data_IF_890655065924
#
_entry.id   IF_890655065924
#
_cell.length_a   1.000
_cell.length_b   1.000
_cell.length_c   1.000
_cell.angle_alpha   90.00
_cell.angle_beta   90.00
_cell.angle_gamma   90.00
#
_symmetry.space_group_name_H-M   'P 1'
#
loop_
_entity.id
_entity.type
_entity.pdbx_description
1 polymer ?
#
# COMPACT_ATOMS: atom_id res chain seq x y z
N UNK A 1 3.13 19.59 -24.27
CA UNK A 1 3.83 19.96 -23.17
C UNK A 1 2.76 20.06 -21.80
N UNK A 2 3.77 20.18 -20.43
CA UNK A 2 3.09 19.86 -19.20
C UNK A 2 2.48 21.37 -18.59
N UNK A 3 2.15 21.76 -17.64
CA UNK A 3 2.15 22.62 -16.96
C UNK A 3 3.21 22.92 -16.02
N UNK A 4 3.35 24.02 -15.33
CA UNK A 4 4.27 24.78 -14.47
C UNK A 4 4.33 23.73 -13.52
N UNK A 5 2.94 23.28 -12.49
CA UNK A 5 2.82 22.26 -11.13
C UNK A 5 2.94 20.84 -11.63
N UNK A 6 3.27 20.72 -13.08
CA UNK A 6 3.24 18.73 -13.17
C UNK A 6 4.81 18.45 -12.55
N UNK A 7 4.30 17.16 -12.35
CA UNK A 7 5.79 16.56 -12.53
C UNK A 7 6.77 16.16 -13.44
N UNK A 8 6.10 16.14 -14.44
CA UNK A 8 6.80 16.14 -15.75
C UNK A 8 7.80 18.02 -16.43
N UNK A 9 7.51 18.77 -15.56
CA UNK A 9 7.49 20.14 -15.84
C UNK A 9 8.80 20.25 -16.64
N UNK A 10 10.12 19.46 -16.20
CA UNK A 10 11.54 19.58 -16.16
C UNK A 10 12.29 18.53 -17.03
N UNK A 11 11.55 17.35 -17.85
CA UNK A 11 11.52 16.66 -18.19
C UNK A 11 11.89 16.91 -19.69
N UNK A 12 12.64 16.64 -20.57
CA UNK A 12 13.11 17.09 -21.87
C UNK A 12 12.26 16.66 -22.95
N UNK A 13 11.41 16.90 -23.78
CA UNK A 13 10.77 16.42 -25.24
C UNK A 13 11.27 15.20 -25.95
N UNK A 14 11.18 14.47 -26.02
CA UNK A 14 11.54 13.21 -27.41
C UNK A 14 10.57 12.99 -28.20
N UNK A 15 11.24 13.13 -29.40
CA UNK A 15 10.51 12.58 -30.41
C UNK A 15 10.93 10.91 -30.89
N UNK A 16 9.37 10.53 -30.71
CA UNK A 16 9.53 9.18 -30.86
C UNK A 16 8.92 8.65 -32.34
N UNK A 17 9.34 7.69 -33.13
CA UNK A 17 8.41 7.47 -34.18
C UNK A 17 7.69 6.09 -33.76
N UNK A 18 6.34 5.94 -34.33
CA UNK A 18 5.48 4.79 -33.93
C UNK A 18 5.66 3.73 -34.79
N UNK A 19 4.99 3.22 -34.81
CA UNK A 19 4.88 1.47 -35.48
C UNK A 19 4.75 1.76 -36.84
N UNK A 20 4.22 3.21 -37.25
CA UNK A 20 3.92 3.64 -38.60
C UNK A 20 4.74 4.42 -38.89
N UNK A 21 5.24 5.26 -38.54
CA UNK A 21 6.69 6.20 -38.63
C UNK A 21 5.94 7.76 -38.85
N UNK A 22 4.83 7.68 -38.01
CA UNK A 22 4.56 9.36 -37.39
C UNK A 22 5.29 9.80 -36.32
N UNK A 23 5.99 10.50 -36.09
CA UNK A 23 6.74 11.34 -34.95
C UNK A 23 5.80 11.22 -34.57
N UNK A 24 5.98 11.36 -32.63
CA UNK A 24 5.11 11.86 -31.94
C UNK A 24 6.07 12.44 -30.78
N UNK A 25 5.73 13.71 -30.53
CA UNK A 25 6.19 14.10 -29.14
C UNK A 25 5.71 13.54 -27.54
N UNK A 26 7.09 13.07 -27.19
CA UNK A 26 6.20 12.56 -25.95
C UNK A 26 7.87 12.89 -24.69
N UNK A 27 7.06 12.80 -23.44
CA UNK A 27 8.09 12.70 -22.45
C UNK A 27 8.77 12.08 -22.31
N UNK A 28 10.45 12.06 -22.23
CA UNK A 28 11.23 11.22 -21.84
C UNK A 28 11.16 10.84 -20.46
N UNK A 29 11.73 9.69 -20.44
CA UNK A 29 12.04 9.39 -19.01
C UNK A 29 12.16 10.01 -17.40
N UNK A 30 11.41 10.08 -16.32
CA UNK A 30 12.11 10.97 -15.64
C UNK A 30 12.74 9.85 -14.01
N UNK A 31 14.11 9.90 -14.06
CA UNK A 31 14.39 9.50 -12.52
C UNK A 31 14.02 9.78 -11.59
N UNK A 32 13.97 8.88 -10.60
CA UNK A 32 13.20 9.00 -8.89
C UNK A 32 14.29 10.07 -8.27
N UNK A 33 13.69 11.51 -8.25
CA UNK A 33 14.99 12.59 -7.24
C UNK A 33 15.14 11.93 -6.11
N UNK A 34 16.58 11.95 -5.43
CA UNK A 34 16.96 11.66 -4.30
C UNK A 34 15.86 12.76 -3.43
N UNK A 35 15.17 12.63 -2.69
CA UNK A 35 14.36 13.56 -2.09
C UNK A 35 15.32 13.59 -0.12
N UNK A 36 15.95 14.52 -0.01
CA UNK A 36 15.68 14.61 1.44
C UNK A 36 14.64 14.76 2.03
N UNK A 37 13.96 13.71 2.72
CA UNK A 37 13.09 13.65 3.66
C UNK A 37 13.66 14.69 5.02
N UNK A 38 12.41 15.69 5.11
CA UNK A 38 12.77 16.79 6.22
C UNK A 38 11.59 16.64 7.46
N UNK A 39 10.58 15.74 7.22
CA UNK A 39 9.70 15.64 8.20
C UNK A 39 8.92 14.23 8.09
N UNK A 40 8.61 13.72 8.95
CA UNK A 40 7.50 12.46 8.84
C UNK A 40 5.98 12.56 9.27
N UNK A 41 5.32 12.52 8.20
CA UNK A 41 3.62 12.42 8.87
C UNK A 41 2.97 10.96 9.62
N UNK A 42 2.33 11.02 10.13
CA UNK A 42 1.92 9.71 10.79
C UNK A 42 0.40 10.01 10.19
N UNK A 43 0.09 8.75 9.48
CA UNK A 43 -1.31 8.33 8.58
C UNK A 43 -2.44 8.40 9.68
N UNK A 44 -3.31 9.18 9.19
CA UNK A 44 -4.71 9.30 10.40
C UNK A 44 -5.94 8.74 9.13
N UNK A 45 -7.09 8.12 10.15
CA UNK A 45 -8.06 7.55 9.13
C UNK A 45 -8.59 9.06 8.39
N UNK A 46 -8.93 9.06 6.81
CA UNK A 46 -9.17 9.87 6.59
C UNK A 46 -8.44 10.79 5.86
N UNK A 47 -6.97 10.51 5.93
CA UNK A 47 -5.99 11.09 4.97
C UNK A 47 -6.48 11.06 3.67
N UNK A 48 -5.82 11.82 2.85
CA UNK A 48 -6.07 11.90 1.75
C UNK A 48 -4.80 12.96 1.02
N UNK A 49 -3.84 12.51 0.38
CA UNK A 49 -2.42 12.66 -0.16
C UNK A 49 -2.53 14.29 -1.25
N UNK A 50 -3.71 14.82 -1.39
CA UNK A 50 -4.09 16.09 -2.06
C UNK A 50 -4.25 16.67 -1.26
N UNK A 51 -4.92 16.62 0.01
CA UNK A 51 -5.00 17.26 1.61
C UNK A 51 -3.83 17.75 2.49
N UNK A 52 -2.90 16.22 2.22
CA UNK A 52 -1.89 16.48 2.58
C UNK A 52 -0.60 17.28 2.04
N UNK A 53 -0.90 17.22 0.40
CA UNK A 53 0.06 18.35 -0.08
C UNK A 53 -0.14 19.77 0.13
N UNK A 54 -1.76 19.45 0.57
CA UNK A 54 -1.97 21.29 1.02
C UNK A 54 -1.74 21.87 1.64
N UNK A 55 -1.49 21.00 3.24
CA UNK A 55 -1.10 21.42 4.47
C UNK A 55 -0.35 21.54 4.37
N UNK A 56 1.33 20.80 3.57
CA UNK A 56 2.67 20.89 3.63
C UNK A 56 2.82 22.04 2.93
N UNK A 57 2.25 22.13 1.51
CA UNK A 57 3.20 22.86 0.61
C UNK A 57 1.94 24.23 -0.08
N UNK A 58 0.93 23.88 0.73
CA UNK A 58 -0.24 25.04 -0.09
C UNK A 58 -0.69 25.00 -1.13
N UNK A 59 -0.34 23.80 -1.59
CA UNK A 59 -0.64 23.16 -3.07
C UNK A 59 -0.81 21.57 -2.96
N UNK A 60 -2.25 21.33 -3.74
CA UNK A 60 -2.91 19.82 -3.64
C UNK A 60 -2.22 18.97 -4.49
N UNK A 61 -1.76 19.86 -5.74
CA UNK A 61 -1.64 19.52 -6.90
C UNK A 61 0.18 18.82 -6.50
N UNK A 62 0.78 18.93 -5.27
CA UNK A 62 1.84 18.66 -5.52
C UNK A 62 2.10 17.65 -4.74
N UNK A 63 0.81 16.43 -4.52
CA UNK A 63 1.37 15.04 -3.94
C UNK A 63 2.13 14.45 -4.40
N UNK A 64 2.42 14.41 -5.94
CA UNK A 64 3.53 13.61 -6.10
C UNK A 64 4.96 13.65 -5.67
N UNK A 65 5.35 14.93 -4.81
CA UNK A 65 6.51 14.86 -4.13
C UNK A 65 6.80 14.54 -3.05
N UNK A 66 5.20 13.54 -2.27
CA UNK A 66 5.09 12.65 -0.99
C UNK A 66 5.47 11.56 -1.70
N UNK A 67 4.89 11.24 -2.90
CA UNK A 67 5.02 9.78 -3.51
C UNK A 67 6.04 9.77 -3.72
N UNK A 68 6.96 10.85 -4.55
CA UNK A 68 8.43 10.85 -4.83
C UNK A 68 9.45 9.88 -3.90
N UNK A 69 9.22 10.87 -2.51
CA UNK A 69 9.69 10.51 -1.43
C UNK A 69 9.88 8.89 -0.73
N UNK A 70 8.41 8.43 -1.33
CA UNK A 70 8.51 7.28 -0.63
C UNK A 70 8.40 6.14 -1.70
N UNK A 71 9.38 5.68 -2.13
CA UNK A 71 9.46 4.69 -3.57
C UNK A 71 9.09 3.50 -3.64
N UNK A 72 8.76 2.87 -1.84
CA UNK A 72 8.42 1.55 -1.38
C UNK A 72 6.90 1.46 -2.28
N UNK A 73 6.07 2.18 -2.24
CA UNK A 73 4.83 2.22 -2.68
C UNK A 73 4.32 2.79 -3.77
N UNK A 74 4.15 1.99 -4.77
CA UNK A 74 4.04 1.58 -6.25
C UNK A 74 2.49 2.82 -6.62
N UNK A 75 2.09 2.84 -5.94
CA UNK A 75 0.81 3.67 -6.02
C UNK A 75 0.80 4.85 -4.41
N UNK A 76 -0.16 5.63 -5.19
CA UNK A 76 -1.09 6.58 -4.06
C UNK A 76 -1.80 6.35 -3.18
N UNK A 77 -2.41 5.23 -3.27
CA UNK A 77 -3.47 4.60 -2.33
C UNK A 77 -2.87 3.63 -1.40
N UNK A 78 -2.07 2.74 -2.13
CA UNK A 78 -0.90 2.02 -1.25
C UNK A 78 -0.46 2.78 -0.11
N UNK A 79 0.38 3.91 -0.26
CA UNK A 79 0.85 4.85 0.69
C UNK A 79 -0.07 4.74 1.92
N UNK A 80 -1.58 5.86 1.84
CA UNK A 80 -2.34 5.86 2.47
C UNK A 80 -2.68 4.46 3.22
N UNK A 81 -2.46 3.16 2.78
CA UNK A 81 -3.55 1.85 3.30
C UNK A 81 -4.97 1.87 2.65
N UNK A 82 -4.87 2.56 1.27
CA UNK A 82 -6.96 2.63 0.92
C UNK A 82 -6.74 1.99 -0.22
N UNK A 83 -6.35 0.90 -0.36
CA UNK A 83 -6.29 -0.67 -1.40
C UNK A 83 -7.15 -1.16 -0.94
N UNK A 84 -7.66 -1.94 -2.20
CA UNK A 84 -8.83 -3.10 -1.93
C UNK A 84 -7.98 -4.57 -1.42
N UNK A 85 -6.88 -4.01 -1.53
CA UNK A 85 -6.14 -5.80 -1.04
C UNK A 85 -5.34 -5.67 0.27
N UNK A 86 -6.21 -5.88 1.03
CA UNK A 86 -5.81 -5.35 2.80
C UNK A 86 -4.45 -7.20 3.21
N UNK A 87 -4.32 -6.72 4.60
CA UNK A 87 -4.08 -7.68 5.30
C UNK A 87 -4.94 -7.86 6.55
N UNK A 88 -5.30 -8.94 6.36
CA UNK A 88 -5.65 -9.56 7.97
C UNK A 88 -5.18 -10.17 9.12
N UNK A 89 -5.12 -9.91 9.94
CA UNK A 89 -4.38 -10.94 11.57
C UNK A 89 -5.68 -11.65 12.19
N UNK A 90 -5.60 -12.60 12.11
CA UNK A 90 -6.71 -13.66 12.42
C UNK A 90 -6.07 -14.61 13.66
N UNK A 91 -5.89 -14.10 15.43
CA UNK A 91 -5.78 -14.39 16.46
C UNK A 91 -6.38 -16.16 16.19
N UNK A 92 -6.21 -17.02 16.37
CA UNK A 92 -6.63 -18.76 16.40
C UNK A 92 -6.03 -19.61 17.38
N UNK A 93 -6.71 -19.84 17.98
CA UNK A 93 -6.39 -20.96 18.67
C UNK A 93 -6.30 -22.61 18.77
N UNK A 94 -5.50 -23.06 18.99
CA UNK A 94 -5.29 -24.39 18.05
C UNK A 94 -6.35 -25.40 18.35
N UNK A 95 -7.28 -26.39 18.22
CA UNK A 95 -8.09 -27.70 18.71
C UNK A 95 -7.57 -28.69 19.38
N UNK A 96 -7.72 -29.29 20.11
CA UNK A 96 -7.05 -30.69 21.05
C UNK A 96 -6.72 -31.51 20.34
N UNK A 97 -7.30 -31.78 19.13
CA UNK A 97 -6.80 -32.58 18.45
C UNK A 97 -5.76 -32.35 17.06
N UNK A 98 -5.03 -31.31 17.80
CA UNK A 98 -3.87 -30.85 16.82
C UNK A 98 -4.39 -29.87 15.85
N UNK A 99 -3.18 -29.00 15.11
CA UNK A 99 -3.84 -27.91 14.10
C UNK A 99 -4.11 -28.88 12.47
N UNK A 100 -4.91 -28.06 12.26
CA UNK A 100 -5.92 -28.33 10.95
C UNK A 100 -5.33 -28.05 9.77
N UNK A 101 -3.97 -27.40 10.01
CA UNK A 101 -3.33 -26.50 8.75
C UNK A 101 -3.29 -26.82 7.52
N UNK A 102 -3.72 -27.91 6.98
CA UNK A 102 -3.77 -28.37 5.60
C UNK A 102 -4.73 -28.13 5.01
N UNK A 103 -6.28 -28.62 5.59
CA UNK A 103 -7.63 -28.28 5.41
C UNK A 103 -7.77 -27.00 5.16
N UNK A 104 -7.46 -25.68 6.91
CA UNK A 104 -8.01 -24.24 6.74
C UNK A 104 -7.08 -23.71 5.58
N UNK A 105 -5.74 -23.74 5.09
CA UNK A 105 -4.69 -23.15 3.94
C UNK A 105 -5.93 -23.65 2.84
N UNK A 106 -6.37 -24.94 2.39
CA UNK A 106 -7.52 -25.53 1.47
C UNK A 106 -8.27 -24.55 1.04
N UNK A 107 -8.80 -24.47 2.13
CA UNK A 107 -10.34 -23.90 2.29
C UNK A 107 -10.35 -22.48 1.83
N UNK A 108 -8.83 -21.37 2.51
CA UNK A 108 -8.81 -20.47 2.36
C UNK A 108 -8.24 -20.29 0.85
N UNK A 109 -7.70 -21.31 0.82
CA UNK A 109 -6.91 -20.96 -1.32
C UNK A 109 -8.06 -20.94 -1.96
N UNK A 110 -9.14 -21.76 -2.00
CA UNK A 110 -10.26 -22.03 -2.50
C UNK A 110 -11.23 -21.07 -2.51
N UNK A 111 -11.21 -19.61 -1.67
CA UNK A 111 -12.22 -18.79 -1.41
C UNK A 111 -11.80 -18.16 -1.93
N UNK A 112 -12.58 -17.41 -3.10
CA UNK A 112 -12.81 -16.17 -3.66
C UNK A 112 -12.29 -14.97 -3.31
N UNK A 113 -11.27 -14.27 -3.60
CA UNK A 113 -10.64 -12.74 -2.95
C UNK A 113 -9.83 -13.22 -2.05
N UNK A 114 -9.33 -14.87 -1.47
CA UNK A 114 -8.16 -14.52 -0.72
C UNK A 114 -6.91 -14.79 -1.92
N UNK A 115 -5.89 -14.06 -1.46
CA UNK A 115 -4.66 -13.98 -2.41
C UNK A 115 -3.38 -14.30 -1.56
N UNK A 116 -3.23 -14.45 -0.54
CA UNK A 116 -1.95 -15.19 0.14
C UNK A 116 -2.12 -15.29 1.48
N UNK A 117 -2.04 -16.98 2.55
CA UNK A 117 -2.10 -17.04 3.73
C UNK A 117 -0.73 -17.04 4.11
N UNK A 118 0.02 -16.55 5.13
CA UNK A 118 0.72 -16.97 6.14
C UNK A 118 0.12 -17.16 7.30
N UNK A 119 1.31 -18.15 8.45
CA UNK A 119 0.98 -18.61 9.29
C UNK A 119 2.14 -18.23 10.43
N UNK A 120 1.66 -16.88 11.58
CA UNK A 120 2.70 -16.43 12.56
C UNK A 120 2.64 -17.55 13.99
N UNK A 121 3.27 -17.86 14.03
CA UNK A 121 3.81 -18.68 15.32
C UNK A 121 4.79 -17.68 16.13
N UNK A 122 4.22 -16.40 17.20
CA UNK A 122 5.23 -16.39 18.06
C UNK A 122 5.13 -17.03 19.55
N UNK A 123 6.62 -17.51 19.28
CA UNK A 123 7.25 -18.42 20.10
C UNK A 123 7.48 -17.90 21.51
N UNK A 124 6.19 -18.43 22.04
CA UNK A 124 6.34 -17.72 23.80
C UNK A 124 5.15 -18.56 23.85
N UNK A 125 4.99 -19.07 25.69
CA UNK A 125 3.83 -19.42 26.26
C UNK A 125 3.25 -18.15 26.42
N UNK A 126 1.70 -18.11 26.41
CA UNK A 126 0.71 -18.89 25.43
C UNK A 126 1.09 -18.78 23.96
N UNK A 127 0.80 -19.97 23.26
CA UNK A 127 1.46 -19.81 21.97
C UNK A 127 0.20 -18.93 21.26
N UNK A 128 0.85 -17.50 21.21
CA UNK A 128 -0.20 -16.62 19.89
C UNK A 128 0.01 -17.26 18.56
N UNK A 129 -0.70 -17.89 18.08
CA UNK A 129 -0.27 -18.49 16.88
C UNK A 129 -1.55 -17.20 15.93
N UNK A 130 -1.27 -16.59 14.74
CA UNK A 130 -2.43 -15.94 14.11
C UNK A 130 -1.87 -16.61 12.73
N UNK A 131 -2.86 -16.27 11.58
CA UNK A 131 -3.41 -16.21 10.22
C UNK A 131 -3.22 -15.27 10.24
N UNK A 132 -2.23 -14.34 9.37
CA UNK A 132 -2.29 -13.58 8.20
C UNK A 132 -2.35 -13.47 6.94
N UNK A 133 -4.14 -13.13 6.65
CA UNK A 133 -4.88 -13.68 5.40
C UNK A 133 -4.47 -12.24 4.23
N UNK A 134 -3.78 -12.43 3.48
CA UNK A 134 -4.15 -11.14 2.05
C UNK A 134 -5.28 -11.45 1.55
N UNK A 135 -6.12 -10.44 1.39
CA UNK A 135 -7.51 -10.55 0.71
C UNK A 135 -7.78 -9.30 0.00
N UNK A 136 -9.07 -9.39 -0.95
CA UNK A 136 -9.66 -8.62 -1.75
C UNK A 136 -10.60 -8.08 -0.83
N UNK A 137 -10.81 -7.09 -0.44
CA UNK A 137 -12.19 -6.62 0.74
C UNK A 137 -13.46 -6.49 -0.13
N UNK A 138 -13.23 -6.09 -1.35
CA UNK A 138 -14.73 -6.13 -1.93
C UNK A 138 -15.08 -7.33 -2.53
N UNK A 139 -14.42 -8.50 -2.40
CA UNK A 139 -14.58 -9.68 -2.68
C UNK A 139 -14.99 -10.53 -1.21
N UNK A 140 -14.41 -10.52 -0.84
CA UNK A 140 -14.57 -11.14 0.83
C UNK A 140 -14.12 -10.56 1.99
N UNK A 141 -14.84 -10.35 3.23
CA UNK A 141 -15.14 -9.57 4.42
C UNK A 141 -14.49 -10.43 4.93
N UNK A 142 -13.59 -9.95 6.30
CA UNK A 142 -12.99 -10.49 7.29
C UNK A 142 -14.06 -11.68 7.96
N UNK A 143 -14.94 -11.07 8.50
CA UNK A 143 -16.33 -11.97 8.82
C UNK A 143 -16.06 -13.58 7.99
N UNK A 144 -16.79 -13.07 6.66
CA UNK A 144 -16.57 -14.64 6.01
C UNK A 144 -15.31 -15.59 5.94
N UNK A 145 -13.95 -14.44 6.37
CA UNK A 145 -12.96 -15.54 6.49
C UNK A 145 -12.57 -16.06 7.58
N UNK A 146 -13.30 -15.58 8.78
CA UNK A 146 -13.12 -15.77 10.25
C UNK A 146 -14.18 -17.42 9.86
N UNK A 147 -15.57 -17.34 9.20
CA UNK A 147 -16.37 -18.63 9.31
C UNK A 147 -15.46 -19.51 8.44
N UNK A 148 -14.86 -19.43 7.54
CA UNK A 148 -14.23 -20.35 7.13
C UNK A 148 -12.90 -20.92 7.91
N UNK A 149 -11.95 -20.30 8.99
CA UNK A 149 -11.16 -20.82 9.76
C UNK A 149 -11.81 -21.54 10.57
N UNK A 150 -13.19 -20.96 11.09
CA UNK A 150 -13.77 -21.85 11.94
C UNK A 150 -14.24 -23.47 11.78
N UNK A 151 -14.89 -23.29 10.64
CA UNK A 151 -15.63 -24.45 10.08
C UNK A 151 -14.12 -25.39 9.99
N UNK A 152 -13.04 -24.78 9.74
CA UNK A 152 -12.03 -25.65 9.67
C UNK A 152 -11.42 -26.44 10.79
N UNK A 153 -12.01 -26.29 12.00
CA UNK A 153 -11.93 -26.46 13.45
C UNK A 153 -10.77 -25.47 14.40
N UNK A 154 -10.56 -24.16 13.64
CA UNK A 154 -9.86 -23.30 14.27
C UNK A 154 -11.20 -22.30 15.55
N UNK A 155 -10.80 -21.95 16.76
CA UNK A 155 -11.47 -20.84 17.24
C UNK A 155 -10.80 -19.56 17.11
N UNK A 156 -11.54 -18.84 15.94
CA UNK A 156 -11.03 -17.45 15.96
C UNK A 156 -10.84 -16.41 16.89
N UNK A 157 -9.99 -15.42 17.12
CA UNK A 157 -10.05 -14.35 18.07
C UNK A 157 -10.51 -12.93 17.29
N UNK A 158 -10.38 -11.99 17.55
CA UNK A 158 -11.18 -10.38 17.27
C UNK A 158 -10.04 -10.68 15.61
N UNK A 159 -10.57 -10.21 14.32
CA UNK A 159 -9.53 -9.81 13.58
C UNK A 159 -9.08 -8.78 13.53
N UNK A 160 -8.06 -8.15 12.90
CA UNK A 160 -7.51 -6.85 12.94
C UNK A 160 -6.66 -6.96 11.72
N UNK A 161 -7.27 -5.57 11.06
CA UNK A 161 -6.36 -5.72 9.77
C UNK A 161 -5.04 -4.95 10.31
N UNK A 162 -4.03 -5.01 9.46
CA UNK A 162 -2.66 -4.36 9.48
C UNK A 162 -3.21 -3.45 8.19
N UNK A 163 -3.70 -2.14 9.21
CA UNK A 163 -3.97 -0.92 8.26
C UNK A 163 -2.50 -0.30 8.30
N UNK A 164 -2.48 0.78 7.22
CA UNK A 164 -1.52 1.72 7.51
C UNK A 164 -1.93 2.92 8.32
N UNK A 165 -3.14 3.07 8.86
CA UNK A 165 -3.00 3.84 10.18
C UNK A 165 -2.30 3.80 11.60
N UNK A 166 -1.96 5.32 11.62
CA UNK A 166 -0.66 5.17 12.48
C UNK A 166 0.91 4.84 11.85
N UNK A 167 1.09 4.52 10.69
CA UNK A 167 2.43 3.66 9.97
C UNK A 167 2.64 5.75 9.18
N UNK A 168 3.92 5.90 9.49
CA UNK A 168 4.54 7.02 9.24
C UNK A 168 5.17 7.11 7.68
N UNK A 169 4.93 8.46 7.02
CA UNK A 169 5.11 8.58 5.98
C UNK A 169 6.35 10.01 5.64
N UNK A 170 7.01 9.84 4.67
CA UNK A 170 8.16 10.72 4.29
C UNK A 170 7.29 11.88 3.84
N UNK A 171 7.60 12.72 4.19
CA UNK A 171 7.31 14.52 3.35
C UNK A 171 8.62 15.39 3.33
N UNK A 172 8.85 15.61 2.15
CA UNK A 172 9.95 16.06 1.48
C UNK A 172 9.69 17.64 1.93
N UNK A 173 10.98 18.41 1.49
CA UNK A 173 10.73 19.66 1.50
C UNK A 173 9.91 20.25 0.38
N UNK A 174 9.75 21.63 0.88
CA UNK A 174 9.36 21.71 -0.46
C UNK A 174 10.54 22.39 -1.13
N UNK A 175 11.22 22.04 -2.51
CA UNK A 175 12.18 22.13 -2.68
C UNK A 175 12.47 23.72 -3.37
N UNK A 176 13.32 24.66 -2.35
CA UNK A 176 13.46 25.71 -3.53
C UNK A 176 13.39 26.30 -5.01
N UNK A 177 12.93 26.95 -5.00
CA UNK A 177 12.10 27.55 -6.63
C UNK A 177 13.58 27.60 -6.87
N UNK A 178 14.83 27.71 -5.97
CA UNK A 178 15.86 28.89 -7.13
C UNK A 178 17.27 27.62 -7.34
N UNK A 179 16.97 26.28 -7.17
CA UNK A 179 18.05 25.15 -7.50
C UNK A 179 17.80 24.71 -8.80
N UNK A 180 17.23 25.92 -9.79
CA UNK A 180 17.35 25.24 -11.21
C UNK A 180 17.98 26.54 -11.91
N UNK A 181 19.42 26.80 -11.63
CA UNK A 181 19.88 27.91 -12.65
C UNK A 181 21.47 27.28 -12.82
N UNK A 182 22.01 26.40 -14.03
CA UNK A 182 22.86 26.84 -14.58
C UNK A 182 23.15 26.64 -16.28
#
# INVERSE_FOLDING_TARGET
>A
MFSNMSRYRAVPDEVVADARGETAVAAGLRPLPEAPAVLTHVIKAGDRLDRLAFTYYGQSLHYWRICDANPDYLSPLALLGGEPLVTTCFPVSEPCTGPPWGRTLRLLADTVGVVDVNVIDELGPPRNMALLVRHNRLDVGAERIAEVICSAGFTVGIPAERTRIGASILIPAAADPAAGGR
#
